data_IF_634819831697
#
_entry.id   IF_634819831697
#
_cell.length_a   1.000
_cell.length_b   1.000
_cell.length_c   1.000
_cell.angle_alpha   90.00
_cell.angle_beta   90.00
_cell.angle_gamma   90.00
#
_symmetry.space_group_name_H-M   'P 1'
#
loop_
_entity.id
_entity.type
_entity.pdbx_description
1 polymer ?
#
# COMPACT_ATOMS: atom_id res chain seq x y z
N UNK A 1 -23.84 -12.76 -9.11
CA UNK A 1 -23.12 -12.73 -8.09
C UNK A 1 -21.96 -12.48 -7.89
N UNK A 2 -21.13 -11.72 -6.49
CA UNK A 2 -20.37 -11.23 -6.81
C UNK A 2 -19.37 -11.79 -5.48
N UNK A 3 -18.05 -12.56 -5.42
CA UNK A 3 -17.42 -12.94 -4.30
C UNK A 3 -16.30 -12.45 -4.09
N UNK A 4 -16.19 -12.54 -2.53
CA UNK A 4 -15.46 -11.89 -1.70
C UNK A 4 -13.69 -11.61 -2.39
N UNK A 5 -13.43 -10.37 -1.83
CA UNK A 5 -12.36 -10.43 -2.41
C UNK A 5 -10.92 -11.74 -1.91
N UNK A 6 -10.33 -12.01 -2.68
CA UNK A 6 -9.77 -12.89 -1.72
C UNK A 6 -7.84 -12.10 -1.73
N UNK A 7 -7.97 -10.68 -2.27
CA UNK A 7 -6.69 -9.75 -1.81
C UNK A 7 -6.78 -9.19 -1.06
N UNK A 8 -5.55 -8.92 -0.65
CA UNK A 8 -5.51 -7.23 0.26
C UNK A 8 -4.97 -6.12 0.22
N UNK A 9 -5.21 -5.50 0.88
CA UNK A 9 -5.64 -4.02 0.23
C UNK A 9 -4.58 -3.27 0.95
N UNK A 10 -3.35 -2.47 1.01
CA UNK A 10 -2.12 -1.99 1.92
C UNK A 10 -2.11 -0.32 1.30
N UNK A 11 -1.90 0.48 1.88
CA UNK A 11 -1.61 1.63 1.75
C UNK A 11 -0.73 2.00 2.43
N UNK A 12 0.09 3.25 1.66
CA UNK A 12 0.88 4.14 2.96
C UNK A 12 1.05 5.44 2.20
N UNK A 13 1.32 6.29 3.32
CA UNK A 13 1.40 7.81 2.40
C UNK A 13 3.11 8.12 2.88
N UNK A 14 3.32 9.60 2.53
CA UNK A 14 4.72 9.97 2.76
C UNK A 14 4.48 11.57 1.98
N UNK A 15 5.25 11.83 2.93
CA UNK A 15 5.12 13.54 2.24
C UNK A 15 5.88 13.89 1.57
N UNK A 16 5.89 14.46 0.42
CA UNK A 16 6.71 14.94 -0.80
C UNK A 16 7.62 15.89 -0.02
N UNK A 17 9.14 16.09 -0.53
CA UNK A 17 10.23 16.77 -0.10
C UNK A 17 9.58 18.47 -0.48
N UNK A 18 9.65 19.27 0.84
CA UNK A 18 9.25 20.33 0.49
C UNK A 18 10.28 20.66 -0.31
N UNK A 19 9.75 21.96 -1.33
CA UNK A 19 10.45 22.61 -2.28
C UNK A 19 10.62 23.40 -1.89
N UNK A 20 11.56 24.10 -2.22
CA UNK A 20 11.82 25.78 -1.27
C UNK A 20 10.92 26.57 -1.92
N UNK A 21 9.53 25.99 -2.74
CA UNK A 21 8.41 27.19 -3.06
C UNK A 21 7.96 27.53 -2.00
N UNK A 22 7.42 28.79 -1.87
CA UNK A 22 6.78 28.99 -0.76
C UNK A 22 5.65 28.50 -0.64
N UNK A 23 5.19 27.64 -1.42
CA UNK A 23 3.70 27.44 -1.83
C UNK A 23 3.96 26.07 -0.38
N UNK A 24 4.59 26.44 0.05
CA UNK A 24 4.65 25.57 1.59
C UNK A 24 3.37 24.33 1.87
N UNK A 25 2.36 24.09 0.62
CA UNK A 25 1.56 23.20 1.16
C UNK A 25 2.13 21.53 0.79
N UNK A 26 1.67 21.55 2.27
CA UNK A 26 2.30 19.51 2.32
C UNK A 26 1.58 19.13 1.02
N UNK A 27 2.94 18.28 0.57
CA UNK A 27 1.78 17.44 -0.42
C UNK A 27 2.51 16.02 0.03
N UNK A 28 1.44 15.16 -0.04
CA UNK A 28 1.25 13.84 0.87
C UNK A 28 1.36 13.35 -0.62
N UNK A 29 2.28 11.81 -1.35
CA UNK A 29 1.73 11.22 -1.93
C UNK A 29 1.65 9.94 -1.26
N UNK A 30 0.32 9.26 -1.56
CA UNK A 30 0.11 8.08 -1.40
C UNK A 30 -0.26 7.12 -2.29
N UNK A 31 0.36 5.74 -1.96
CA UNK A 31 -0.18 4.69 -2.77
C UNK A 31 -0.39 3.61 -1.47
N UNK A 32 -1.13 2.40 -2.89
CA UNK A 32 -1.82 1.42 -2.22
C UNK A 32 -1.86 0.48 -3.24
N UNK A 33 -1.72 -0.84 -3.03
CA UNK A 33 -1.37 -2.00 -3.51
C UNK A 33 -2.59 -2.57 -2.96
N UNK A 34 -2.81 -3.54 -4.29
CA UNK A 34 -3.75 -4.74 -4.03
C UNK A 34 -2.97 -5.98 -4.25
N UNK A 35 -3.06 -6.83 -3.68
CA UNK A 35 -1.78 -7.77 -3.43
C UNK A 35 -2.40 -9.41 -3.03
N UNK A 36 -2.45 -10.15 -4.04
CA UNK A 36 -3.00 -11.56 -3.87
C UNK A 36 -2.28 -12.65 -2.55
N UNK A 37 -2.81 -13.26 -2.33
CA UNK A 37 -2.88 -14.07 -1.30
C UNK A 37 -1.00 -14.81 -1.14
N UNK A 38 -0.45 -14.60 -2.65
CA UNK A 38 0.92 -15.53 -3.22
C UNK A 38 1.61 -13.94 -2.50
N UNK A 39 1.13 -12.70 -2.40
CA UNK A 39 1.63 -11.63 -2.17
C UNK A 39 2.41 -10.58 -3.42
N UNK A 40 1.56 -11.20 -4.65
CA UNK A 40 2.30 -10.55 -5.94
C UNK A 40 0.67 -9.71 -5.98
N UNK A 41 1.73 -8.39 -6.41
CA UNK A 41 0.88 -6.96 -6.85
C UNK A 41 0.05 -7.30 -7.55
N UNK A 42 -1.57 -7.02 -7.59
CA UNK A 42 -2.45 -7.18 -8.86
C UNK A 42 -2.90 -5.92 -9.27
N UNK A 43 -2.46 -5.17 -8.43
CA UNK A 43 -2.96 -3.42 -8.61
C UNK A 43 -2.41 -2.74 -7.61
N UNK A 44 -2.13 -1.26 -8.24
CA UNK A 44 -1.75 -0.34 -8.05
C UNK A 44 -2.06 0.89 -8.40
N UNK A 45 -2.48 1.67 -7.08
CA UNK A 45 -2.54 3.18 -7.72
C UNK A 45 -1.50 4.50 -6.32
N UNK A 46 -1.56 5.24 -7.38
CA UNK A 46 -0.98 6.41 -6.33
C UNK A 46 -1.76 7.48 -6.70
N UNK A 47 -1.37 8.57 -6.08
CA UNK A 47 -2.16 10.05 -5.89
C UNK A 47 -1.37 10.73 -6.85
N UNK A 48 -0.35 10.27 -7.51
CA UNK A 48 0.47 10.94 -8.25
C UNK A 48 -0.67 12.10 -9.46
N UNK A 49 -0.50 13.18 -9.53
CA UNK A 49 -1.31 13.85 -10.37
C UNK A 49 -1.38 13.87 -11.78
N UNK A 50 -0.29 12.94 -12.32
CA UNK A 50 0.10 13.10 -13.48
C UNK A 50 0.06 11.84 -14.51
N UNK A 51 -0.59 11.51 -14.87
CA UNK A 51 -1.10 9.88 -15.43
C UNK A 51 0.19 9.17 -15.74
N UNK A 52 0.55 10.16 -16.56
CA UNK A 52 2.28 8.98 -17.12
C UNK A 52 3.15 8.78 -16.11
N UNK A 53 2.81 9.44 -14.68
CA UNK A 53 3.43 8.71 -13.56
C UNK A 53 2.97 8.05 -12.79
N UNK A 54 1.89 8.22 -12.72
CA UNK A 54 0.98 7.02 -12.16
C UNK A 54 1.44 5.71 -12.66
N UNK A 55 0.98 5.57 -14.18
CA UNK A 55 1.33 4.53 -14.84
C UNK A 55 2.28 3.71 -14.46
N UNK A 56 2.84 4.64 -14.74
CA UNK A 56 4.75 4.48 -15.22
C UNK A 56 5.10 3.83 -13.72
N UNK A 57 4.57 3.99 -12.18
CA UNK A 57 4.51 3.20 -11.45
C UNK A 57 4.27 2.48 -10.94
N UNK A 58 3.14 1.99 -11.43
CA UNK A 58 1.88 1.07 -11.65
C UNK A 58 2.94 0.06 -12.08
N UNK A 59 3.44 0.24 -13.47
CA UNK A 59 3.76 -0.65 -13.93
C UNK A 59 5.48 -1.51 -13.31
N UNK A 60 5.79 -0.67 -12.47
CA UNK A 60 6.83 -0.81 -11.90
C UNK A 60 6.53 -1.87 -10.79
N UNK A 61 5.20 -1.91 -10.46
CA UNK A 61 4.97 -2.74 -9.06
C UNK A 61 4.28 -3.90 -9.32
N UNK A 62 3.07 -3.97 -10.31
CA UNK A 62 1.98 -5.23 -10.61
C UNK A 62 3.38 -6.15 -11.20
N UNK A 63 2.36 -7.51 -10.49
CA UNK A 63 3.50 -8.65 -11.05
C UNK A 63 4.53 -8.94 -9.68
N UNK A 64 4.96 -7.76 -8.72
CA UNK A 64 6.27 -8.14 -8.08
C UNK A 64 5.33 -8.64 -6.61
N UNK A 65 6.36 -9.14 -6.38
CA UNK A 65 5.74 -9.91 -4.72
C UNK A 65 6.70 -9.32 -3.59
N UNK A 66 5.55 -8.85 -2.51
CA UNK A 66 6.13 -7.94 -1.48
C UNK A 66 6.15 -8.65 -0.14
N UNK A 67 6.29 -9.84 -0.42
CA UNK A 67 6.94 -10.94 0.59
C UNK A 67 8.50 -11.23 0.23
N UNK A 68 8.47 -11.17 -1.08
CA UNK A 68 10.11 -12.11 -1.61
C UNK A 68 10.86 -10.69 -2.42
N UNK A 69 10.43 -9.60 -2.87
CA UNK A 69 11.35 -8.56 -3.69
C UNK A 69 11.25 -7.40 -3.19
N UNK A 70 11.24 -7.27 -2.22
CA UNK A 70 11.06 -6.17 -1.05
C UNK A 70 12.04 -5.02 -2.05
N UNK A 71 13.50 -5.54 -1.58
CA UNK A 71 14.86 -4.88 -2.14
C UNK A 71 14.52 -4.59 -3.32
N UNK A 72 14.47 -5.59 -4.57
CA UNK A 72 14.49 -5.51 -5.68
C UNK A 72 13.13 -4.47 -6.25
N UNK A 73 12.02 -4.18 -5.45
CA UNK A 73 11.33 -3.32 -5.73
C UNK A 73 11.77 -1.84 -5.10
N UNK A 74 12.53 -1.85 -4.21
CA UNK A 74 13.08 -0.95 -3.84
C UNK A 74 13.87 -0.11 -4.92
N UNK A 75 14.90 -1.37 -5.24
CA UNK A 75 16.07 -0.83 -5.99
C UNK A 75 15.49 -0.07 -7.82
N UNK A 76 14.30 -1.22 -7.64
CA UNK A 76 13.73 -0.63 -9.11
C UNK A 76 13.14 0.41 -9.32
N UNK A 77 12.55 0.94 -8.17
CA UNK A 77 11.96 2.54 -7.98
C UNK A 77 12.55 3.32 -8.39
N UNK A 78 14.13 2.85 -7.36
CA UNK A 78 14.96 4.01 -7.37
C UNK A 78 15.98 4.55 -8.94
N UNK A 79 15.90 2.82 -9.65
CA UNK A 79 16.73 2.94 -10.71
C UNK A 79 15.65 3.69 -12.00
N UNK A 80 14.20 3.46 -11.75
CA UNK A 80 13.99 3.96 -13.21
C UNK A 80 12.59 4.79 -12.90
N UNK A 81 12.40 5.33 -11.38
CA UNK A 81 11.21 5.67 -11.16
C UNK A 81 12.58 7.75 -10.85
N UNK A 82 13.18 8.14 -12.05
CA UNK A 82 13.49 9.35 -11.54
C UNK A 82 12.91 10.65 -11.47
N UNK A 83 11.78 10.53 -10.93
CA UNK A 83 10.92 11.80 -11.49
C UNK A 83 10.99 12.76 -9.30
N UNK A 84 10.76 13.48 -9.50
CA UNK A 84 10.57 14.34 -7.87
C UNK A 84 10.27 13.88 -6.58
N UNK A 85 9.04 12.83 -7.22
CA UNK A 85 8.54 11.96 -6.36
C UNK A 85 9.01 10.71 -5.55
N UNK A 86 10.50 10.30 -6.35
CA UNK A 86 10.75 9.08 -6.04
C UNK A 86 11.01 8.77 -4.61
N UNK A 87 11.63 9.59 -3.78
CA UNK A 87 11.93 9.36 -2.19
C UNK A 87 10.38 9.42 -1.53
N UNK A 88 9.22 10.29 -1.95
CA UNK A 88 7.96 10.13 -1.05
C UNK A 88 7.46 8.70 -1.29
N UNK A 89 7.41 8.20 -2.70
CA UNK A 89 7.13 6.42 -2.85
C UNK A 89 7.90 5.39 -2.84
N UNK A 90 9.35 5.85 -2.45
CA UNK A 90 10.05 4.51 -1.43
C UNK A 90 9.56 4.65 0.23
N UNK A 91 9.31 5.77 0.85
CA UNK A 91 9.02 6.04 1.80
C UNK A 91 7.86 5.30 2.12
N UNK A 92 6.77 5.64 0.78
CA UNK A 92 5.25 4.92 1.34
C UNK A 92 4.94 3.41 1.30
N UNK A 93 6.38 3.00 0.27
CA UNK A 93 6.07 1.61 0.11
C UNK A 93 6.82 1.11 1.49
N UNK A 94 7.73 1.27 1.79
CA UNK A 94 8.51 1.49 3.44
C UNK A 94 7.20 1.30 4.11
N UNK A 95 6.26 2.20 4.46
CA UNK A 95 5.18 2.28 5.27
C UNK A 95 4.25 0.84 4.67
N UNK A 96 3.90 0.89 3.61
CA UNK A 96 3.00 -0.99 3.17
C UNK A 96 3.87 -2.35 3.23
N UNK A 97 5.24 -2.07 3.34
CA UNK A 97 5.69 -3.65 3.81
C UNK A 97 5.50 -3.57 5.63
N UNK A 98 5.68 -2.50 5.92
CA UNK A 98 5.62 -2.83 7.58
C UNK A 98 4.19 -3.22 7.78
N UNK A 99 3.26 -2.68 7.25
CA UNK A 99 1.73 -3.13 7.39
C UNK A 99 1.62 -4.65 6.84
N UNK A 100 1.81 -4.71 5.95
CA UNK A 100 2.67 -6.59 5.17
C UNK A 100 2.84 -7.65 6.44
N UNK A 101 3.82 -7.06 6.78
CA UNK A 101 4.56 -7.52 7.88
C UNK A 101 3.77 -7.75 9.04
N UNK A 102 2.67 -6.72 9.60
CA UNK A 102 2.25 -7.61 10.55
C UNK A 102 0.64 -7.69 10.05
N UNK A 103 0.50 -8.16 8.69
CA UNK A 103 -0.88 -8.49 7.88
C UNK A 103 -0.99 -10.23 8.54
N UNK A 104 -2.34 -10.73 7.94
CA UNK A 104 -1.97 -12.40 7.90
C UNK A 104 -1.28 -13.04 6.50
N UNK A 105 -0.62 -11.80 5.20
CA UNK A 105 -0.07 -12.70 4.20
C UNK A 105 1.28 -13.12 5.26
N UNK A 106 1.33 -12.20 6.33
CA UNK A 106 2.68 -12.46 6.06
C UNK A 106 2.65 -13.33 7.59
N UNK A 107 2.09 -13.43 8.11
CA UNK A 107 2.27 -14.23 9.45
C UNK A 107 1.44 -15.76 9.44
N UNK A 108 1.12 -15.92 8.00
CA UNK A 108 -0.08 -16.86 8.32
C UNK A 108 -1.18 -17.42 9.27
N UNK A 109 -1.79 -16.23 9.41
CA UNK A 109 -2.77 -16.41 10.35
C UNK A 109 -4.03 -16.76 9.04
N UNK A 110 -4.73 -17.42 9.76
CA UNK A 110 -5.79 -18.12 9.15
C UNK A 110 -7.03 -16.87 8.98
N UNK A 111 -7.78 -16.80 8.03
CA UNK A 111 -9.05 -15.80 7.84
C UNK A 111 -9.56 -15.95 9.36
N UNK A 112 -10.33 -14.61 9.16
CA UNK A 112 -10.83 -14.19 10.57
C UNK A 112 -12.07 -14.66 10.33
N UNK A 113 -12.97 -14.65 11.73
CA UNK A 113 -14.55 -14.91 11.33
C UNK A 113 -15.71 -14.72 10.41
N UNK A 114 -15.77 -15.45 9.71
CA UNK A 114 -16.83 -14.99 8.62
C UNK A 114 -17.89 -13.69 9.18
N UNK A 115 -17.77 -12.52 8.23
CA UNK A 115 -18.52 -11.41 8.40
C UNK A 115 -19.94 -11.54 9.23
N UNK A 116 -20.19 -10.89 10.39
CA UNK A 116 -21.72 -11.47 10.91
C UNK A 116 -21.57 -12.28 12.09
N UNK A 117 -20.20 -13.15 11.73
CA UNK A 117 -20.09 -13.84 12.65
C UNK A 117 -19.12 -13.43 13.60
N UNK A 118 -18.60 -12.13 13.78
CA UNK A 118 -18.37 -11.64 14.77
C UNK A 118 -19.00 -11.16 15.74
N UNK A 119 -19.04 -11.48 17.10
CA UNK A 119 -19.65 -11.08 17.97
C UNK A 119 -19.07 -9.88 18.15
N UNK A 120 -19.55 -9.57 18.66
CA UNK A 120 -19.37 -8.42 18.60
C UNK A 120 -18.79 -7.63 19.49
N UNK A 121 -18.51 -7.56 19.26
CA UNK A 121 -18.56 -6.77 19.37
C UNK A 121 -18.20 -6.29 19.87
N UNK A 122 -18.81 -5.92 19.77
CA UNK A 122 -18.33 -5.77 20.17
C UNK A 122 -18.02 -4.98 20.56
N UNK A 123 -18.53 -4.44 20.42
CA UNK A 123 -18.65 -3.91 20.04
C UNK A 123 -18.17 -3.77 20.35
N UNK A 124 -19.10 -3.33 20.51
CA UNK A 124 -18.79 -2.79 20.27
C UNK A 124 -18.07 -2.65 20.80
N UNK A 125 -18.46 -2.33 20.71
CA UNK A 125 -17.73 -1.38 20.28
C UNK A 125 -17.38 -1.42 20.11
N UNK A 126 -17.12 -1.05 20.38
CA UNK A 126 -16.84 -0.84 19.74
C UNK A 126 -16.17 -0.44 19.63
N UNK A 127 -16.74 -0.10 19.70
CA UNK A 127 -16.02 -0.10 19.53
C UNK A 127 -15.05 0.54 19.18
N UNK A 128 -15.26 0.49 19.50
CA UNK A 128 -14.68 1.12 19.12
C UNK A 128 -14.04 1.57 18.92
N UNK A 129 -13.98 1.86 19.12
CA UNK A 129 -13.65 1.86 18.69
C UNK A 129 -12.86 1.77 18.77
N UNK A 130 -12.85 1.89 18.28
CA UNK A 130 -11.98 1.47 17.92
C UNK A 130 -11.84 1.42 17.47
N UNK A 131 -12.27 1.92 17.81
CA UNK A 131 -11.71 1.46 17.62
C UNK A 131 -11.03 1.42 17.56
#
# INVERSE_FOLDING_TARGET
MTSEPTTFLFSGYARLPQDVSHQAMYKRVGVVLEVDEAGVVVACSTTLMMASADGFFQRLLVGRNVLAERRAIEALVRYRYRGHSQGALVSALHKIFEAVDQSPLATGEPAGPAPGATAPNGGAGGAETHG
#
